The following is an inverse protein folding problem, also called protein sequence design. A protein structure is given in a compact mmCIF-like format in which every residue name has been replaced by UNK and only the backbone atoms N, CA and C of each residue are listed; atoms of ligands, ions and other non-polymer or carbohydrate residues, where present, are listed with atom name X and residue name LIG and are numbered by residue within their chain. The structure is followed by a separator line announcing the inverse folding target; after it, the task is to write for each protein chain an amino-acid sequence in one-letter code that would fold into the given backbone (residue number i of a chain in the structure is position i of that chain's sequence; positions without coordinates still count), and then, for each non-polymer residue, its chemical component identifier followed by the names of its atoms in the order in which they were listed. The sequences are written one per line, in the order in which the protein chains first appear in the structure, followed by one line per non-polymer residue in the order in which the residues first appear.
data_IF_690330510004
#
_entry.id   IF_690330510004
#
_cell.length_a   1.000
_cell.length_b   1.000
_cell.length_c   1.000
_cell.angle_alpha   90.00
_cell.angle_beta   90.00
_cell.angle_gamma   90.00
#
_symmetry.space_group_name_H-M   'P 1'
#
loop_
_entity.id
_entity.type
_entity.pdbx_description
1 polymer ?
#
# COMPACT_ATOMS: atom_id res chain seq x y z
N UNK A 1 18.93 -6.42 27.44
CA UNK A 1 18.14 -6.15 25.88
C UNK A 1 17.56 -7.15 25.96
N UNK A 2 16.30 -7.01 25.30
CA UNK A 2 14.69 -7.73 25.67
C UNK A 2 14.96 -8.84 24.73
N UNK A 3 14.83 -9.96 24.99
CA UNK A 3 14.99 -11.24 23.52
C UNK A 3 13.83 -10.76 22.63
N UNK A 4 12.76 -10.75 23.57
CA UNK A 4 11.37 -10.49 22.56
C UNK A 4 11.51 -9.10 21.66
N UNK A 5 12.30 -7.65 22.20
CA UNK A 5 12.58 -6.69 21.45
C UNK A 5 13.41 -7.45 20.39
N UNK A 6 14.44 -8.02 20.48
CA UNK A 6 15.09 -8.32 19.68
C UNK A 6 14.27 -9.07 18.54
N UNK A 7 13.18 -10.32 19.05
CA UNK A 7 12.68 -11.16 18.43
C UNK A 7 11.58 -10.45 17.06
N UNK A 8 10.74 -9.65 17.57
CA UNK A 8 10.41 -8.37 17.18
C UNK A 8 10.96 -7.56 15.92
N UNK A 9 12.11 -7.01 16.10
CA UNK A 9 13.22 -6.35 15.21
C UNK A 9 13.27 -7.27 13.93
N UNK A 10 13.70 -8.56 14.22
CA UNK A 10 14.16 -9.47 13.40
C UNK A 10 13.20 -10.04 12.44
N UNK A 11 11.61 -10.05 12.94
CA UNK A 11 10.38 -10.45 12.18
C UNK A 11 10.04 -8.61 11.47
N UNK A 12 10.13 -7.69 11.90
CA UNK A 12 10.27 -6.45 11.13
C UNK A 12 11.09 -7.19 9.70
N UNK A 13 12.05 -6.98 9.99
CA UNK A 13 13.45 -6.96 8.87
C UNK A 13 12.93 -8.59 8.05
N UNK A 14 12.71 -9.40 8.43
CA UNK A 14 11.85 -10.80 7.29
C UNK A 14 10.34 -10.14 6.44
N UNK A 15 9.31 -9.37 7.34
CA UNK A 15 8.54 -8.88 6.72
C UNK A 15 8.65 -7.72 5.64
N UNK A 16 10.01 -7.04 5.73
CA UNK A 16 10.38 -6.21 4.96
C UNK A 16 10.70 -7.08 3.25
N UNK A 17 10.69 -8.22 3.44
CA UNK A 17 11.08 -8.63 2.32
C UNK A 17 10.07 -9.95 1.55
N UNK A 18 8.84 -9.95 2.56
CA UNK A 18 7.76 -10.35 2.00
C UNK A 18 7.26 -9.26 0.84
N UNK A 19 6.79 -9.77 -0.41
CA UNK A 19 6.35 -8.89 -1.87
C UNK A 19 4.62 -9.05 -1.83
N UNK A 20 4.35 -8.30 -2.22
CA UNK A 20 2.99 -8.07 -2.86
C UNK A 20 2.64 -8.40 -4.06
N UNK A 21 1.82 -9.32 -4.10
CA UNK A 21 1.82 -10.00 -5.28
C UNK A 21 1.03 -9.84 -6.58
N UNK A 22 0.26 -8.50 -6.36
CA UNK A 22 -0.53 -7.44 -6.86
C UNK A 22 0.85 -6.48 -7.69
N UNK A 23 1.82 -6.45 -6.81
CA UNK A 23 3.08 -5.42 -7.57
C UNK A 23 4.37 -6.11 -6.45
N UNK A 24 5.20 -6.72 -7.16
CA UNK A 24 6.12 -7.51 -6.79
C UNK A 24 7.62 -6.91 -6.67
N UNK A 25 7.36 -5.43 -6.53
CA UNK A 25 8.07 -4.48 -6.20
C UNK A 25 8.16 -3.86 -5.25
N UNK A 26 7.39 -3.99 -4.49
CA UNK A 26 6.97 -3.24 -3.10
C UNK A 26 6.52 -4.32 -1.75
N UNK A 27 7.04 -3.64 -0.90
CA UNK A 27 6.85 -5.20 0.72
C UNK A 27 5.37 -4.64 0.95
N UNK A 28 5.00 -5.23 1.55
CA UNK A 28 3.71 -5.53 2.20
C UNK A 28 4.21 -4.83 3.76
N UNK A 29 5.05 -3.87 4.12
CA UNK A 29 5.85 -3.24 5.04
C UNK A 29 5.63 -2.18 4.50
N UNK A 30 6.23 -1.90 3.57
CA UNK A 30 5.94 -0.66 2.52
C UNK A 30 4.81 -0.37 1.77
N UNK A 31 4.09 -0.92 1.84
CA UNK A 31 2.51 -0.49 1.81
C UNK A 31 1.74 -0.07 2.70
N UNK A 32 2.03 -0.43 4.36
CA UNK A 32 1.72 -0.48 5.22
C UNK A 32 0.68 -1.88 5.73
N UNK A 33 0.56 -2.66 5.02
CA UNK A 33 -0.54 -3.43 4.96
C UNK A 33 0.00 -4.41 6.88
N UNK A 34 1.19 -4.54 6.83
CA UNK A 34 1.38 -5.06 8.43
C UNK A 34 1.53 -3.74 9.49
N UNK A 35 0.56 -3.59 10.36
CA UNK A 35 0.41 -2.89 11.26
C UNK A 35 1.03 -2.97 12.49
N UNK A 36 1.56 -4.22 13.02
CA UNK A 36 2.06 -4.67 14.47
C UNK A 36 2.43 -5.43 14.60
N UNK A 37 3.57 -6.08 14.99
CA UNK A 37 3.86 -7.34 15.20
C UNK A 37 4.18 -7.34 17.03
N UNK A 38 3.56 -8.25 17.67
CA UNK A 38 3.30 -8.13 18.62
C UNK A 38 3.99 -9.81 19.04
N UNK A 39 4.65 -10.05 20.61
CA UNK A 39 5.78 -11.11 20.90
C UNK A 39 4.88 -11.20 21.63
N UNK A 40 4.82 -12.55 22.10
CA UNK A 40 3.59 -13.39 23.13
C UNK A 40 4.86 -14.65 23.53
N UNK A 41 4.24 -15.18 24.73
CA UNK A 41 5.09 -16.10 25.24
C UNK A 41 5.18 -17.42 24.37
N UNK A 42 4.00 -17.59 23.49
CA UNK A 42 3.73 -18.44 22.65
C UNK A 42 4.06 -18.64 21.53
N UNK A 43 4.12 -17.45 21.15
CA UNK A 43 4.62 -16.95 19.51
C UNK A 43 4.52 -15.55 18.72
N UNK A 44 4.68 -15.13 17.98
CA UNK A 44 4.69 -14.00 17.01
C UNK A 44 2.62 -13.80 16.69
N UNK A 45 2.76 -12.24 16.55
CA UNK A 45 1.33 -12.36 16.29
C UNK A 45 1.39 -11.03 15.02
N UNK A 46 1.06 -11.31 13.73
CA UNK A 46 1.57 -9.99 13.11
C UNK A 46 0.05 -9.51 12.57
N UNK A 47 -0.27 -8.66 12.72
CA UNK A 47 -1.82 -7.50 12.40
C UNK A 47 -1.72 -7.04 10.96
N UNK A 48 -2.45 -7.14 10.59
CA UNK A 48 -2.35 -7.26 9.31
C UNK A 48 -3.68 -6.62 8.53
N UNK A 49 -3.88 -5.35 8.19
CA UNK A 49 -5.23 -4.53 7.48
C UNK A 49 -5.08 -4.58 5.73
N UNK A 50 -5.46 -5.23 5.49
CA UNK A 50 -6.06 -5.06 3.74
C UNK A 50 -6.25 -3.80 3.25
N UNK A 51 -5.58 -3.77 2.03
CA UNK A 51 -5.93 -2.30 1.71
C UNK A 51 -7.45 -1.87 0.87
N UNK A 52 -8.37 -2.92 0.96
CA UNK A 52 -9.75 -3.12 0.61
C UNK A 52 -10.28 -3.93 1.32
N UNK A 53 -11.85 -4.28 2.13
CA UNK A 53 -12.68 -5.18 2.24
C UNK A 53 -12.31 -6.75 1.81
N UNK A 54 -12.11 -6.64 0.62
CA UNK A 54 -12.47 -7.77 -0.76
C UNK A 54 -11.19 -8.17 -1.20
N UNK A 55 -10.35 -7.37 -0.55
CA UNK A 55 -9.05 -7.71 -1.10
C UNK A 55 -8.28 -9.48 -1.83
N UNK A 56 -8.47 -9.72 -3.05
CA UNK A 56 -8.05 -11.23 -3.11
C UNK A 56 -6.82 -11.74 -2.71
N UNK A 57 -5.83 -10.99 -2.76
CA UNK A 57 -4.44 -10.94 -2.51
C UNK A 57 -4.16 -11.27 -1.02
N UNK A 58 -5.51 -11.15 0.16
CA UNK A 58 -5.42 -11.07 1.47
C UNK A 58 -4.72 -12.28 1.68
N UNK A 59 -5.19 -13.67 1.33
CA UNK A 59 -5.26 -14.82 1.74
C UNK A 59 -3.44 -15.31 1.37
N UNK A 60 -3.05 -15.10 0.27
CA UNK A 60 -1.64 -14.98 -0.63
C UNK A 60 -0.80 -14.41 0.21
N UNK A 61 -1.35 -13.25 0.89
CA UNK A 61 -0.27 -11.71 1.48
C UNK A 61 0.08 -12.47 3.23
N UNK A 62 -1.27 -13.08 3.40
CA UNK A 62 -1.09 -13.69 5.17
C UNK A 62 -0.61 -15.12 4.96
N UNK A 63 -0.30 -15.97 3.56
CA UNK A 63 0.31 -17.22 3.85
C UNK A 63 1.58 -16.82 3.54
N UNK A 64 2.22 -15.86 2.72
CA UNK A 64 3.61 -15.64 2.69
C UNK A 64 4.08 -14.95 4.00
N UNK A 65 3.39 -14.16 4.13
CA UNK A 65 4.30 -13.28 5.97
C UNK A 65 4.70 -14.35 6.95
N UNK A 66 3.34 -15.56 6.59
CA UNK A 66 3.62 -16.84 8.18
C UNK A 66 4.63 -17.76 7.53
N UNK A 67 4.71 -18.17 6.00
CA UNK A 67 6.33 -18.76 5.41
C UNK A 67 6.98 -17.83 5.88
N UNK A 68 7.52 -16.68 5.82
CA UNK A 68 8.53 -16.01 5.79
C UNK A 68 9.38 -16.09 7.17
N UNK A 69 8.40 -16.11 8.11
CA UNK A 69 8.36 -15.86 9.43
C UNK A 69 9.24 -17.08 10.19
N UNK A 70 8.21 -18.64 9.59
CA UNK A 70 8.67 -19.64 9.90
C UNK A 70 10.14 -20.26 9.09
N UNK A 71 10.44 -19.69 8.17
CA UNK A 71 11.55 -19.61 7.12
C UNK A 71 12.81 -18.90 7.74
N UNK A 72 12.57 -18.36 8.37
CA UNK A 72 13.38 -17.62 9.53
C UNK A 72 13.96 -17.98 10.87
N UNK A 73 13.12 -19.02 11.01
CA UNK A 73 13.29 -19.90 12.80
C UNK A 73 12.56 -18.81 13.66
N UNK A 74 11.99 -18.13 13.20
CA UNK A 74 11.53 -17.17 14.39
C UNK A 74 9.98 -17.29 15.06
N UNK A 75 9.78 -19.02 15.34
CA UNK A 75 8.87 -20.00 16.07
C UNK A 75 7.25 -19.66 15.49
N UNK A 76 6.36 -20.54 15.94
CA UNK A 76 5.03 -20.04 16.11
C UNK A 76 4.40 -18.50 15.71
N UNK A 77 4.17 -18.62 14.29
CA UNK A 77 3.19 -17.23 13.65
C UNK A 77 1.88 -17.27 14.11
N UNK A 78 0.85 -15.82 13.93
CA UNK A 78 -0.06 -16.30 13.55
C UNK A 78 -0.38 -15.03 13.20
N UNK A 79 -1.36 -14.62 11.92
CA UNK A 79 -1.82 -13.57 11.02
C UNK A 79 -2.64 -13.29 11.95
N UNK A 80 -3.50 -11.77 12.21
CA UNK A 80 -4.96 -11.32 12.59
C UNK A 80 -5.13 -10.18 11.40
N UNK A 81 -6.21 -10.53 10.93
CA UNK A 81 -6.88 -9.21 9.96
C UNK A 81 -7.60 -8.27 10.91
N UNK A 82 -6.62 -7.29 11.20
CA UNK A 82 -7.72 -6.02 11.81
C UNK A 82 -8.41 -4.86 10.45
N UNK A 83 -9.78 -4.92 10.28
CA UNK A 83 -10.23 -4.02 9.84
C UNK A 83 -10.80 -2.74 10.03
N UNK A 84 -10.51 -2.44 11.18
CA UNK A 84 -10.71 -1.08 11.64
C UNK A 84 -9.44 -0.37 12.69
N UNK A 85 -9.14 0.30 12.44
CA UNK A 85 -8.84 1.41 11.17
C UNK A 85 -8.82 1.10 9.71
N UNK A 86 -9.61 1.59 9.30
CA UNK A 86 -9.37 1.01 7.20
C UNK A 86 -8.27 1.39 6.84
N UNK A 87 -7.52 0.38 6.12
CA UNK A 87 -6.48 0.99 5.69
C UNK A 87 -6.67 2.54 4.53
N UNK A 88 -5.34 3.18 4.73
CA UNK A 88 -5.37 4.42 4.16
C UNK A 88 -4.23 4.38 3.45
N UNK A 89 -4.05 4.75 1.83
CA UNK A 89 -2.84 5.53 0.93
C UNK A 89 -1.82 6.13 1.89
N UNK A 90 -2.39 7.08 2.61
CA UNK A 90 -1.13 7.71 3.42
C UNK A 90 -0.61 6.63 4.49
N UNK A 91 -0.61 5.34 4.69
CA UNK A 91 0.17 4.86 5.10
C UNK A 91 1.54 3.97 4.29
N UNK A 92 1.52 4.24 3.27
CA UNK A 92 2.21 4.17 2.12
C UNK A 92 3.86 4.84 2.76
N UNK A 93 5.11 4.24 3.10
CA UNK A 93 6.33 4.79 3.03
C UNK A 93 6.91 5.20 2.07
N UNK A 94 7.63 6.64 2.15
CA UNK A 94 8.18 7.33 0.82
C UNK A 94 8.58 6.21 0.37
N UNK A 95 9.70 5.37 0.74
CA UNK A 95 10.11 4.39 -0.28
C UNK A 95 9.50 3.07 -0.98
N UNK A 96 8.16 3.06 -0.20
CA UNK A 96 6.93 2.58 -1.35
C UNK A 96 6.80 2.89 -2.35
N UNK A 97 6.44 3.95 -2.18
CA UNK A 97 6.28 4.91 -3.34
C UNK A 97 6.78 5.52 -4.47
N UNK A 98 8.27 5.63 -3.81
CA UNK A 98 9.40 5.47 -4.94
C UNK A 98 9.70 4.45 -5.69
N UNK A 99 9.27 2.76 -5.45
CA UNK A 99 9.25 2.08 -5.48
C UNK A 99 8.04 1.82 -6.97
N UNK A 100 7.24 2.32 -6.21
CA UNK A 100 5.55 1.82 -6.86
C UNK A 100 5.62 2.96 -8.37
N UNK A 101 6.58 3.96 -7.93
CA UNK A 101 6.49 4.99 -9.54
C UNK A 101 8.35 4.20 -10.36
N UNK A 102 8.88 3.94 -9.78
CA UNK A 102 9.95 2.79 -10.47
C UNK A 102 9.14 1.50 -11.05
N UNK A 103 8.21 1.17 -10.33
CA UNK A 103 7.62 0.06 -11.16
C UNK A 103 6.71 0.49 -12.26
N UNK A 104 6.37 1.76 -12.33
CA UNK A 104 5.45 2.44 -13.32
C UNK A 104 4.08 2.59 -12.61
N UNK A 105 3.88 2.32 -11.40
CA UNK A 105 2.81 2.81 -11.09
C UNK A 105 2.50 4.29 -10.55
N UNK A 106 1.74 4.69 -10.63
CA UNK A 106 1.44 6.26 -10.14
C UNK A 106 1.10 6.26 -8.88
N UNK A 107 1.88 6.37 -7.77
CA UNK A 107 1.25 6.70 -6.20
C UNK A 107 0.27 7.61 -6.24
N UNK A 108 -0.45 7.31 -5.15
CA UNK A 108 -1.15 8.52 -4.79
C UNK A 108 -0.83 9.59 -3.87
N UNK A 109 -1.66 10.93 -4.51
CA UNK A 109 -0.56 11.72 -3.62
C UNK A 109 -1.26 12.03 -2.00
N UNK A 110 0.15 12.33 -1.40
CA UNK A 110 -0.06 12.90 0.01
C UNK A 110 -1.65 13.91 0.16
N UNK A 111 -1.81 13.87 0.74
CA UNK A 111 -2.84 14.76 1.70
C UNK A 111 -1.95 14.81 2.95
N UNK A 112 -1.45 15.95 3.23
CA UNK A 112 -0.82 16.68 4.59
C UNK A 112 -1.73 17.26 4.82
N UNK A 113 -1.50 17.26 6.24
CA UNK A 113 -2.87 17.83 7.13
C UNK A 113 -3.19 19.31 6.51
N UNK A 114 -1.86 20.09 6.62
CA UNK A 114 -2.01 21.45 5.76
C UNK A 114 -2.91 21.27 4.52
N UNK A 115 -2.48 20.46 3.43
CA UNK A 115 -3.13 20.54 2.39
C UNK A 115 -4.37 20.05 2.74
N UNK A 116 -4.62 19.35 3.34
CA UNK A 116 -6.04 18.70 3.57
C UNK A 116 -6.91 19.62 4.29
N UNK A 117 -6.32 20.65 4.96
CA UNK A 117 -7.54 21.78 5.49
C UNK A 117 -7.58 23.04 4.13
N UNK A 118 -6.60 22.93 3.55
CA UNK A 118 -6.96 23.87 2.47
C UNK A 118 -7.67 22.77 1.14
N UNK A 119 -8.26 21.70 0.56
CA UNK A 119 -8.19 21.11 0.04
C UNK A 119 -10.09 20.67 0.17
N UNK A 120 -10.98 21.30 1.44
CA UNK A 120 -12.19 21.04 2.01
C UNK A 120 -12.97 22.26 1.05
N UNK A 121 -13.19 21.24 -0.46
CA UNK A 121 -13.97 21.68 -1.69
C UNK A 121 -15.66 21.49 -0.87
N UNK A 122 -16.39 22.77 -1.01
CA UNK A 122 -17.43 22.46 -0.78
C UNK A 122 -18.20 21.21 -1.55
N UNK A 123 -19.14 19.83 -1.27
CA UNK A 123 -19.53 19.00 -1.82
C UNK A 123 -20.42 19.50 -3.11
N UNK A 124 -20.41 19.91 -4.72
CA UNK A 124 -20.47 20.40 -6.04
C UNK A 124 -21.63 19.15 -6.17
N UNK A 125 -22.38 19.47 -5.57
CA UNK A 125 -24.02 18.20 -6.21
C UNK A 125 -23.44 18.13 -7.75
N UNK A 126 -23.23 19.42 -8.52
CA UNK A 126 -23.07 19.33 -10.19
C UNK A 126 -22.01 19.49 -11.10
N UNK A 127 -21.33 19.51 -9.50
CA UNK A 127 -19.41 20.48 -10.29
C UNK A 127 -18.74 18.37 -10.72
N UNK A 128 -18.00 18.84 -11.56
CA UNK A 128 -16.89 17.76 -11.88
C UNK A 128 -15.50 17.70 -11.34
N UNK A 129 -15.75 16.93 -10.24
CA UNK A 129 -14.56 16.75 -9.63
C UNK A 129 -13.56 17.03 -10.51
N UNK A 130 -12.91 18.33 -10.30
CA UNK A 130 -11.34 18.39 -10.35
C UNK A 130 -10.41 17.32 -10.72
N UNK A 131 -10.10 16.72 -11.83
CA UNK A 131 -9.54 15.18 -11.30
C UNK A 131 -8.12 15.65 -10.58
N UNK A 132 -8.02 14.88 -10.07
CA UNK A 132 -6.74 14.91 -9.40
C UNK A 132 -5.31 14.45 -10.06
N UNK A 133 -4.74 15.34 -10.07
CA UNK A 133 -3.40 15.95 -11.19
C UNK A 133 -2.00 14.79 -11.05
N UNK A 134 -2.48 13.39 -11.40
CA UNK A 134 -1.37 12.31 -11.82
C UNK A 134 -0.46 12.57 -12.10
N UNK A 135 0.75 13.03 -11.66
CA UNK A 135 2.14 12.90 -12.90
C UNK A 135 2.15 11.07 -12.91
N UNK A 136 2.55 11.22 -14.62
CA UNK A 136 3.15 10.47 -15.44
C UNK A 136 4.30 9.88 -14.67
N UNK A 137 4.75 8.27 -14.41
CA UNK A 137 5.17 7.77 -13.54
C UNK A 137 6.89 7.68 -14.43
N UNK A 138 6.53 7.14 -15.61
CA UNK A 138 7.79 7.71 -16.76
C UNK A 138 8.30 8.80 -17.47
N UNK A 139 7.58 10.37 -17.31
CA UNK A 139 8.09 11.72 -18.29
C UNK A 139 7.45 12.77 -16.83
N UNK A 140 6.99 12.13 -15.83
CA UNK A 140 6.74 13.10 -14.81
C UNK A 140 5.33 14.36 -14.87
N UNK A 141 4.86 14.07 -16.72
CA UNK A 141 3.86 14.92 -17.05
C UNK A 141 2.91 15.05 -16.05
N UNK A 142 2.27 16.11 -15.67
CA UNK A 142 0.59 16.16 -14.69
C UNK A 142 -0.49 16.08 -16.14
N UNK A 143 -0.18 16.05 -17.51
CA UNK A 143 -1.14 16.04 -18.78
C UNK A 143 -1.49 14.39 -18.68
N UNK A 144 -2.47 14.23 -17.85
CA UNK A 144 -3.05 12.86 -18.03
C UNK A 144 -4.31 12.70 -17.97
N UNK A 145 -4.74 11.76 -18.14
CA UNK A 145 -6.63 11.15 -18.69
C UNK A 145 -6.71 10.47 -18.30
N UNK A 146 -7.83 9.64 -17.22
CA UNK A 146 -8.35 8.86 -16.53
C UNK A 146 -8.97 7.89 -17.93
N UNK A 147 -8.68 6.57 -18.11
CA UNK A 147 -8.73 5.83 -19.13
C UNK A 147 -10.46 4.78 -18.84
N UNK A 148 -10.15 4.65 -17.22
CA UNK A 148 -10.89 3.34 -16.47
C UNK A 148 -10.57 4.19 -15.05
N UNK A 149 -11.76 3.91 -14.15
CA UNK A 149 -12.11 3.95 -12.51
C UNK A 149 -11.33 2.36 -12.17
N UNK A 150 -11.11 1.84 -13.34
CA UNK A 150 -11.02 0.46 -12.33
C UNK A 150 -9.42 -0.46 -13.12
N UNK A 151 -8.60 -0.44 -13.01
CA UNK A 151 -6.92 -1.12 -13.31
C UNK A 151 -7.13 -2.74 -12.98
N UNK A 152 -6.02 -2.96 -12.75
CA UNK A 152 -5.81 -4.63 -12.98
C UNK A 152 -6.26 -4.93 -11.53
N UNK A 153 -6.32 -4.47 -10.00
CA UNK A 153 -6.90 -4.83 -9.06
C UNK A 153 -8.08 -3.48 -8.56
N UNK A 154 -8.88 -3.39 -7.54
CA UNK A 154 -10.07 -2.99 -7.11
C UNK A 154 -9.18 -1.76 -6.59
N UNK A 155 -7.88 -1.81 -6.21
CA UNK A 155 -7.41 -0.56 -5.84
C UNK A 155 -6.87 0.89 -6.61
N UNK A 156 -6.57 0.22 -7.75
CA UNK A 156 -6.19 0.84 -8.85
C UNK A 156 -6.99 1.47 -10.09
N UNK A 157 -6.40 2.41 -10.34
CA UNK A 157 -7.19 2.63 -11.81
C UNK A 157 -5.95 3.35 -13.21
N UNK A 158 -6.88 3.19 -14.20
CA UNK A 158 -5.97 2.83 -15.59
C UNK A 158 -5.73 4.58 -15.87
N UNK A 159 -4.90 4.95 -16.45
CA UNK A 159 -4.53 6.49 -16.62
C UNK A 159 -3.99 6.39 -18.20
N UNK A 160 -3.56 7.40 -19.06
CA UNK A 160 -2.90 7.51 -19.90
C UNK A 160 -2.06 9.18 -20.08
N UNK A 161 -0.53 9.50 -20.60
CA UNK A 161 -0.20 10.39 -20.41
C UNK A 161 -0.45 10.90 -21.39
N UNK A 162 -0.74 12.20 -21.56
CA UNK A 162 -1.00 12.77 -23.17
C UNK A 162 0.32 13.24 -23.56
N UNK A 163 1.31 13.80 -22.63
CA UNK A 163 2.94 13.99 -23.47
C UNK A 163 3.54 12.65 -23.95
N UNK A 164 3.40 11.79 -23.33
CA UNK A 164 4.52 10.31 -23.57
C UNK A 164 3.45 9.63 -24.29
N UNK A 165 1.98 9.17 -24.14
CA UNK A 165 1.46 8.68 -25.18
C UNK A 165 0.96 7.03 -24.22
N UNK A 166 2.05 6.80 -23.05
CA UNK A 166 1.60 5.37 -22.51
C UNK A 166 0.37 5.58 -21.39
N UNK A 167 0.23 4.54 -21.27
CA UNK A 167 -0.28 3.89 -20.60
C UNK A 167 0.07 3.32 -18.92
N UNK A 168 -0.81 3.77 -18.08
CA UNK A 168 -0.22 3.35 -16.32
C UNK A 168 -1.41 3.57 -15.83
N UNK A 169 -1.00 2.88 -14.39
CA UNK A 169 -1.88 2.40 -13.53
C UNK A 169 -1.28 3.66 -12.19
N UNK A 170 -2.46 4.00 -11.55
CA UNK A 170 -2.49 4.74 -10.10
C UNK A 170 -3.54 3.62 -9.22
N UNK A 171 -2.40 3.96 -8.35
CA UNK A 171 -3.03 3.24 -6.92
C UNK A 171 -4.03 4.38 -6.14
N UNK A 172 -5.64 4.35 -6.43
CA UNK A 172 -6.08 5.81 -5.78
C UNK A 172 -5.54 5.66 -4.36
N UNK A 173 -6.29 6.51 -3.67
CA UNK A 173 -6.55 7.59 -2.80
C UNK A 173 -7.95 6.87 -1.88
N UNK A 174 -7.53 6.30 -1.01
CA UNK A 174 -8.49 6.03 0.36
C UNK A 174 -8.18 6.52 1.48
#
# INVERSE_FOLDING_TARGET
MNALASRVDAAWTVLHTVLDPEVPAVSVCDLGIVREVIAHDDGLEIVLTPTYSGCPATEAIEHDVLAAIEAAGLGRARATLRRAPAWSSDWISDEGRAKLKAYGIAPPAHLTPEAAAHTAMPIKLFGRIAGERIACPRCASERTERLSAFGSTACKALYRCVACREPFEHFKPI
#
